data_IF_565754092881
#
_entry.id   IF_565754092881
#
_cell.length_a   1.000
_cell.length_b   1.000
_cell.length_c   1.000
_cell.angle_alpha   90.00
_cell.angle_beta   90.00
_cell.angle_gamma   90.00
#
_symmetry.space_group_name_H-M   'P 1'
#
loop_
_entity.id
_entity.type
_entity.pdbx_description
1 polymer ?
#
# COMPACT_ATOMS: atom_id res chain seq x y z
N UNK A 1 17.74 -21.82 -32.19
CA UNK A 1 16.68 -21.83 -31.06
C UNK A 1 15.95 -20.69 -30.86
N UNK A 2 16.60 -19.92 -30.18
CA UNK A 2 16.48 -18.55 -28.80
C UNK A 2 15.78 -17.48 -30.08
N UNK A 3 16.19 -17.13 -31.20
CA UNK A 3 15.51 -16.48 -32.06
C UNK A 3 14.26 -16.89 -32.44
N UNK A 4 13.82 -18.04 -32.46
CA UNK A 4 12.86 -18.50 -33.16
C UNK A 4 11.79 -18.62 -31.81
N UNK A 5 12.15 -18.98 -30.74
CA UNK A 5 11.08 -18.87 -29.58
C UNK A 5 11.20 -17.02 -29.23
N UNK A 6 11.82 -16.39 -29.38
CA UNK A 6 11.50 -15.06 -29.07
C UNK A 6 10.40 -14.63 -29.77
N UNK A 7 10.32 -14.74 -31.62
CA UNK A 7 8.82 -14.41 -32.05
C UNK A 7 8.07 -15.27 -31.82
N UNK A 8 8.24 -16.40 -31.47
CA UNK A 8 7.04 -17.06 -31.31
C UNK A 8 6.13 -16.38 -30.24
N UNK A 9 6.82 -15.95 -29.21
CA UNK A 9 6.23 -14.85 -27.62
C UNK A 9 6.35 -14.00 -28.59
N UNK A 10 6.73 -12.98 -29.38
CA UNK A 10 6.13 -11.80 -29.62
C UNK A 10 4.84 -11.81 -30.48
N UNK A 11 4.93 -12.83 -31.03
CA UNK A 11 3.39 -13.47 -31.79
C UNK A 11 2.36 -13.51 -31.11
N UNK A 12 2.55 -14.37 -30.15
CA UNK A 12 1.48 -14.54 -29.22
C UNK A 12 1.53 -13.52 -27.79
N UNK A 13 1.90 -11.82 -28.28
CA UNK A 13 1.28 -11.31 -27.88
C UNK A 13 1.37 -11.25 -26.58
N UNK A 14 2.68 -12.34 -25.49
CA UNK A 14 3.13 -12.12 -24.34
C UNK A 14 4.41 -11.13 -24.41
N UNK A 15 4.58 -9.88 -24.25
CA UNK A 15 5.53 -9.37 -23.68
C UNK A 15 6.00 -10.02 -22.51
N UNK A 16 7.25 -11.10 -22.96
CA UNK A 16 7.56 -11.61 -21.96
C UNK A 16 8.05 -10.89 -20.58
N UNK A 17 7.52 -11.01 -19.53
CA UNK A 17 8.19 -11.01 -18.00
C UNK A 17 9.06 -11.57 -17.99
N UNK A 18 10.08 -10.69 -18.28
CA UNK A 18 11.76 -10.90 -17.96
C UNK A 18 11.84 -11.55 -16.35
N UNK A 19 11.16 -12.88 -15.77
CA UNK A 19 11.86 -13.24 -14.53
C UNK A 19 13.54 -13.12 -14.72
N UNK A 20 13.80 -12.07 -13.43
CA UNK A 20 15.17 -12.18 -13.21
C UNK A 20 15.67 -12.90 -12.94
N UNK A 21 16.69 -13.76 -13.95
CA UNK A 21 17.56 -15.01 -13.18
C UNK A 21 17.67 -14.97 -11.88
N UNK A 22 17.18 -15.97 -10.98
CA UNK A 22 17.13 -16.22 -9.92
C UNK A 22 18.77 -16.14 -9.14
N UNK A 23 18.88 -14.08 -8.50
CA UNK A 23 20.17 -13.97 -8.05
C UNK A 23 19.48 -14.36 -6.39
N UNK A 24 20.30 -15.24 -6.48
CA UNK A 24 19.80 -15.84 -4.42
C UNK A 24 20.45 -15.11 -3.87
N UNK A 25 20.85 -13.92 -3.99
CA UNK A 25 21.37 -12.87 -2.73
C UNK A 25 21.06 -11.70 -2.65
N UNK A 26 19.78 -11.15 -3.77
CA UNK A 26 18.83 -9.79 -4.01
C UNK A 26 17.88 -9.85 -3.38
N UNK A 27 17.72 -8.41 -2.72
CA UNK A 27 16.33 -8.49 -2.53
C UNK A 27 15.02 -8.55 -2.99
N UNK A 28 13.96 -8.79 -3.29
CA UNK A 28 12.40 -9.24 -4.06
C UNK A 28 12.16 -8.50 -3.73
N UNK A 29 11.59 -7.77 -4.90
CA UNK A 29 10.15 -6.67 -4.97
C UNK A 29 9.23 -7.62 -5.67
N UNK A 30 7.92 -7.89 -4.88
CA UNK A 30 6.99 -9.03 -5.24
C UNK A 30 5.68 -7.90 -4.68
N UNK A 31 4.23 -8.56 -5.45
CA UNK A 31 3.02 -7.88 -4.87
C UNK A 31 2.64 -8.93 -4.03
N UNK A 32 2.23 -8.10 -2.81
CA UNK A 32 1.83 -9.38 -1.48
C UNK A 32 1.29 -11.09 -2.27
N UNK A 33 0.24 -10.84 -3.08
CA UNK A 33 -0.51 -12.10 -4.07
C UNK A 33 0.45 -13.13 -4.80
N UNK A 34 1.52 -12.08 -5.08
CA UNK A 34 2.84 -13.07 -5.36
C UNK A 34 3.35 -13.91 -4.66
N UNK A 35 3.32 -13.19 -3.22
CA UNK A 35 4.52 -14.36 -2.17
C UNK A 35 3.40 -15.22 -1.52
N UNK A 36 2.53 -15.44 -2.04
CA UNK A 36 1.24 -16.46 -1.55
C UNK A 36 1.95 -18.17 -1.37
N UNK A 37 2.24 -18.67 -0.43
CA UNK A 37 2.33 -19.79 -0.50
C UNK A 37 4.50 -19.33 0.25
N UNK A 38 5.04 -18.50 -0.17
CA UNK A 38 6.12 -18.47 -0.11
C UNK A 38 6.94 -17.64 1.43
N UNK A 39 7.94 -18.18 1.84
CA UNK A 39 8.30 -17.60 3.16
C UNK A 39 9.74 -17.35 3.31
N UNK A 40 9.66 -15.91 3.99
CA UNK A 40 11.04 -15.21 3.45
C UNK A 40 11.71 -15.27 4.68
N UNK A 41 12.89 -14.97 5.46
CA UNK A 41 13.65 -14.48 6.36
C UNK A 41 13.42 -13.02 6.88
N UNK A 42 13.38 -12.42 6.21
CA UNK A 42 13.03 -10.47 6.93
C UNK A 42 11.96 -10.08 5.05
N UNK A 43 10.69 -9.66 5.59
CA UNK A 43 10.03 -9.22 5.02
C UNK A 43 9.81 -7.41 5.24
N UNK A 44 9.50 -6.45 4.41
CA UNK A 44 9.39 -5.24 4.61
C UNK A 44 7.88 -5.11 3.73
N UNK A 45 7.13 -4.57 4.91
CA UNK A 45 5.72 -4.09 4.26
C UNK A 45 6.39 -2.89 4.13
N UNK A 46 5.64 -2.02 3.13
CA UNK A 46 5.79 -0.68 2.44
C UNK A 46 4.45 -0.14 1.84
N UNK A 47 4.09 1.01 1.90
CA UNK A 47 3.13 1.83 1.34
C UNK A 47 2.07 1.19 2.27
N UNK A 48 1.89 1.56 3.55
CA UNK A 48 0.91 0.86 4.71
C UNK A 48 -0.07 1.88 4.30
N UNK A 49 0.07 3.38 4.04
CA UNK A 49 -0.66 4.13 3.88
C UNK A 49 -1.67 4.23 3.13
N UNK A 50 -1.27 3.30 1.86
CA UNK A 50 -2.26 3.58 0.63
C UNK A 50 -3.80 3.31 1.17
N UNK A 51 -4.68 4.26 0.55
CA UNK A 51 -6.07 3.85 0.79
C UNK A 51 -6.55 3.41 0.30
N UNK A 52 -7.89 2.50 1.03
CA UNK A 52 -8.62 1.48 -0.19
C UNK A 52 -9.26 2.31 -0.85
N UNK A 53 -9.09 1.58 -1.96
CA UNK A 53 -10.21 2.32 -3.58
C UNK A 53 -11.34 2.36 -3.57
N UNK A 54 -12.20 3.37 -3.24
CA UNK A 54 -13.48 3.76 -3.77
C UNK A 54 -14.40 3.57 -5.00
N UNK A 55 -12.90 3.64 -6.20
CA UNK A 55 -13.35 3.28 -7.71
C UNK A 55 -14.74 2.33 -7.95
N UNK A 56 -14.48 0.97 -7.17
CA UNK A 56 -16.18 0.37 -7.72
C UNK A 56 -17.11 0.56 -6.99
N UNK A 57 -17.24 1.61 -6.55
CA UNK A 57 -18.49 2.07 -5.41
C UNK A 57 -18.99 3.23 -6.48
N UNK A 58 -18.68 3.77 -7.55
CA UNK A 58 -18.74 4.69 -8.34
C UNK A 58 -19.84 5.10 -9.52
N UNK A 59 -19.79 3.04 -9.61
CA UNK A 59 -20.72 2.76 -10.77
C UNK A 59 -22.29 3.29 -10.40
N UNK A 60 -22.84 3.68 -11.68
CA UNK A 60 -24.35 3.89 -11.47
C UNK A 60 -25.35 2.96 -11.17
N UNK A 61 -24.82 1.64 -11.21
CA UNK A 61 -25.15 0.24 -10.95
C UNK A 61 -24.58 -0.93 -9.96
N UNK A 62 -24.69 -0.53 -8.87
CA UNK A 62 -23.81 -1.50 -8.14
C UNK A 62 -24.73 -2.80 -8.10
N UNK A 63 -24.11 -4.07 -8.35
CA UNK A 63 -23.89 -5.55 -8.30
C UNK A 63 -23.57 -6.42 -7.23
N UNK A 64 -24.32 -6.77 -6.60
CA UNK A 64 -24.29 -7.95 -5.61
C UNK A 64 -24.94 -8.98 -5.66
N UNK A 65 -24.03 -10.45 -5.87
CA UNK A 65 -24.71 -11.83 -6.12
C UNK A 65 -26.14 -12.61 -5.39
N UNK A 66 -25.88 -12.00 -4.23
CA UNK A 66 -26.93 -12.33 -3.27
C UNK A 66 -27.94 -11.18 -3.21
N UNK A 67 -27.58 -9.83 -3.03
CA UNK A 67 -28.54 -8.90 -2.68
C UNK A 67 -29.18 -8.01 -4.13
N UNK A 68 -28.76 -8.69 -5.14
CA UNK A 68 -29.06 -7.65 -6.08
C UNK A 68 -28.52 -6.72 -6.93
N UNK A 69 -29.34 -6.04 -7.32
CA UNK A 69 -29.20 -4.40 -7.96
C UNK A 69 -29.19 -3.41 -7.01
N UNK A 70 -28.58 -2.43 -7.26
CA UNK A 70 -28.43 -1.40 -6.52
C UNK A 70 -28.61 -0.23 -7.35
N UNK A 71 -29.59 0.25 -8.55
CA UNK A 71 -29.16 2.01 -9.13
C UNK A 71 -29.14 2.86 -8.49
N UNK A 72 -28.46 3.98 -9.36
CA UNK A 72 -28.69 5.18 -8.75
C UNK A 72 -30.50 5.86 -9.37
N UNK A 73 -31.36 6.53 -8.57
CA UNK A 73 -32.24 6.93 -9.01
C UNK A 73 -32.05 8.37 -10.01
N UNK A 74 -32.72 8.65 -11.59
CA UNK A 74 -32.19 9.68 -12.30
C UNK A 74 -33.83 10.71 -12.41
N UNK A 75 -33.94 11.86 -11.74
CA UNK A 75 -35.14 12.33 -12.27
C UNK A 75 -34.49 13.56 -13.21
N UNK A 76 -35.20 13.18 -14.78
CA UNK A 76 -34.59 13.60 -16.03
C UNK A 76 -34.98 15.24 -15.51
N UNK A 77 -36.51 15.48 -14.80
CA UNK A 77 -36.86 16.62 -14.67
C UNK A 77 -36.45 17.68 -14.58
N UNK A 78 -35.85 17.23 -12.94
CA UNK A 78 -35.24 17.93 -11.86
C UNK A 78 -33.37 18.04 -12.32
N UNK A 79 -32.56 16.83 -13.36
CA UNK A 79 -31.82 17.13 -13.29
C UNK A 79 -31.15 16.40 -12.15
N UNK A 80 -31.37 15.56 -10.87
CA UNK A 80 -30.84 15.40 -10.15
C UNK A 80 -30.46 14.00 -9.84
N UNK A 81 -29.49 13.31 -9.13
CA UNK A 81 -29.52 11.96 -9.03
C UNK A 81 -29.30 11.96 -7.79
N UNK A 82 -29.75 10.70 -7.25
CA UNK A 82 -29.65 9.89 -5.89
C UNK A 82 -30.20 8.49 -5.74
N UNK A 83 -28.74 8.24 -4.32
CA UNK A 83 -28.81 7.09 -4.38
C UNK A 83 -30.08 6.34 -3.74
N UNK A 84 -30.78 5.19 -4.48
CA UNK A 84 -31.15 4.71 -3.99
C UNK A 84 -31.56 3.79 -2.13
N UNK A 85 -32.06 3.56 -1.07
CA UNK A 85 -31.96 2.66 -0.51
C UNK A 85 -31.60 1.71 -0.40
N UNK A 86 -31.81 0.47 -1.78
CA UNK A 86 -31.19 -0.74 -2.29
C UNK A 86 -29.55 -0.06 -2.23
N UNK A 87 -29.29 0.46 -3.33
CA UNK A 87 -27.37 1.19 -3.75
C UNK A 87 -26.98 1.03 -2.38
N UNK A 88 -27.31 1.84 -1.34
CA UNK A 88 -27.04 2.20 0.04
C UNK A 88 -26.76 1.22 0.94
N UNK A 89 -27.69 0.37 1.08
CA UNK A 89 -27.56 -1.00 1.61
C UNK A 89 -26.33 -1.51 1.04
N UNK A 90 -26.49 -2.01 -0.41
CA UNK A 90 -25.38 -3.09 -1.23
C UNK A 90 -24.16 -2.25 -1.25
N UNK A 91 -23.68 -0.78 -0.76
CA UNK A 91 -22.52 -0.31 -1.61
C UNK A 91 -21.96 -0.51 0.42
N UNK A 92 -22.77 -0.54 1.18
CA UNK A 92 -22.09 -0.75 2.91
C UNK A 92 -21.67 -2.30 2.84
N UNK A 93 -22.15 -3.25 1.98
CA UNK A 93 -22.13 -4.85 2.12
C UNK A 93 -21.22 -4.53 1.34
N UNK A 94 -20.88 -4.06 0.21
CA UNK A 94 -19.65 -4.46 -0.38
C UNK A 94 -18.36 -3.72 -0.38
N UNK A 95 -18.24 -2.42 0.53
CA UNK A 95 -17.57 -2.00 1.30
C UNK A 95 -16.73 -2.59 2.46
N UNK A 96 -17.76 -3.30 3.46
CA UNK A 96 -17.62 -4.46 4.43
C UNK A 96 -16.42 -5.44 3.74
N UNK A 97 -17.30 -6.09 2.54
CA UNK A 97 -16.76 -7.18 1.82
C UNK A 97 -15.04 -6.95 1.35
N UNK A 98 -14.97 -6.00 0.68
CA UNK A 98 -13.81 -5.45 0.26
C UNK A 98 -12.60 -5.10 1.23
N UNK A 99 -13.29 -4.39 2.23
CA UNK A 99 -12.40 -4.67 3.77
C UNK A 99 -11.92 -5.82 4.00
N UNK A 100 -12.60 -6.60 4.47
CA UNK A 100 -12.64 -8.17 4.94
C UNK A 100 -11.42 -8.82 4.14
N UNK A 101 -11.31 -8.70 2.79
CA UNK A 101 -10.58 -9.41 1.66
C UNK A 101 -9.18 -8.48 1.87
N UNK A 102 -9.10 -7.24 1.90
CA UNK A 102 -7.87 -6.12 2.59
C UNK A 102 -6.99 -6.71 3.80
N UNK A 103 -8.10 -6.89 4.41
CA UNK A 103 -7.46 -7.77 6.03
C UNK A 103 -6.91 -9.38 6.08
N UNK A 104 -7.68 -10.02 4.74
CA UNK A 104 -7.26 -11.45 4.63
C UNK A 104 -5.41 -11.22 3.64
N UNK A 105 -5.54 -10.10 2.64
CA UNK A 105 -4.38 -9.81 2.38
C UNK A 105 -3.32 -9.26 3.44
N UNK A 106 -3.67 -8.78 3.95
CA UNK A 106 -2.72 -8.06 5.31
C UNK A 106 -1.90 -9.61 5.99
N UNK A 107 -2.92 -10.00 6.33
CA UNK A 107 -2.78 -11.09 7.52
C UNK A 107 -2.04 -11.95 6.70
N UNK A 108 -1.77 -12.58 5.01
CA UNK A 108 -1.24 -13.52 4.65
C UNK A 108 0.12 -12.48 4.47
N UNK A 109 0.25 -11.55 4.39
CA UNK A 109 1.68 -10.86 3.97
C UNK A 109 2.33 -10.53 5.47
N UNK A 110 1.81 -10.39 6.50
CA UNK A 110 2.63 -10.33 7.99
C UNK A 110 2.89 -11.50 8.06
N UNK A 111 2.40 -12.90 7.62
CA UNK A 111 2.70 -14.40 7.74
C UNK A 111 3.64 -14.73 7.03
N UNK A 112 4.19 -13.83 6.02
CA UNK A 112 5.51 -13.92 5.27
C UNK A 112 6.81 -14.03 5.77
N UNK A 113 7.32 -13.82 6.69
CA UNK A 113 7.87 -13.11 7.47
C UNK A 113 8.55 -14.40 8.31
N UNK A 114 9.60 -15.30 8.60
CA UNK A 114 9.87 -16.10 9.36
C UNK A 114 10.79 -15.48 10.73
N UNK A 115 11.67 -14.31 10.68
CA UNK A 115 12.57 -14.04 11.49
C UNK A 115 12.52 -12.63 12.07
N UNK A 116 11.81 -11.33 11.14
CA UNK A 116 11.64 -10.56 11.02
C UNK A 116 10.85 -9.47 10.18
N UNK A 117 9.76 -9.05 10.71
CA UNK A 117 8.41 -8.02 9.58
C UNK A 117 9.27 -6.76 10.00
N UNK A 118 8.91 -5.55 9.14
CA UNK A 118 9.29 -4.58 8.83
C UNK A 118 8.18 -3.94 8.30
N UNK A 119 7.23 -3.33 9.26
CA UNK A 119 6.43 -2.21 9.09
C UNK A 119 6.62 -0.93 8.64
N UNK A 120 6.25 -0.03 7.20
CA UNK A 120 6.19 1.25 6.77
C UNK A 120 5.37 1.78 6.69
N UNK A 121 4.88 2.83 7.34
CA UNK A 121 3.94 3.70 7.40
C UNK A 121 4.25 5.18 7.00
N UNK A 122 3.75 6.05 6.16
CA UNK A 122 4.27 6.78 6.12
C UNK A 122 3.11 8.17 5.29
N UNK A 123 3.13 9.13 6.66
CA UNK A 123 1.58 9.67 6.81
C UNK A 123 2.15 11.56 6.91
N UNK A 124 1.45 12.04 5.77
CA UNK A 124 1.71 13.60 5.88
C UNK A 124 0.78 14.32 6.73
N UNK A 125 0.01 13.52 7.70
CA UNK A 125 -0.69 14.48 8.62
C UNK A 125 -0.52 13.55 9.84
N UNK A 126 0.66 12.69 9.76
CA UNK A 126 0.29 11.65 11.20
C UNK A 126 0.26 12.06 13.07
N UNK A 127 0.89 13.64 12.93
CA UNK A 127 0.07 14.25 14.19
C UNK A 127 -1.77 14.01 14.69
N UNK A 128 -2.46 14.43 13.34
CA UNK A 128 -3.78 14.14 13.66
C UNK A 128 -4.45 12.78 13.29
N UNK A 129 -3.84 12.38 12.38
CA UNK A 129 -4.23 10.81 12.08
C UNK A 129 -3.90 9.94 13.50
N UNK A 130 -2.76 9.72 14.06
CA UNK A 130 -2.57 9.24 15.10
C UNK A 130 -3.44 9.72 16.40
N UNK A 131 -3.98 10.95 16.65
CA UNK A 131 -4.94 11.25 17.31
C UNK A 131 -6.37 10.68 17.44
N UNK A 132 -6.68 10.83 15.83
CA UNK A 132 -8.02 9.90 15.70
C UNK A 132 -7.51 8.79 16.01
N UNK A 133 -6.75 8.06 15.50
CA UNK A 133 -6.77 6.03 15.71
C UNK A 133 -6.78 5.99 17.25
N UNK A 134 -5.87 6.72 17.93
CA UNK A 134 -6.03 6.99 19.76
C UNK A 134 -7.17 7.07 19.92
N UNK A 135 -8.49 7.90 19.57
CA UNK A 135 -9.26 7.87 19.98
C UNK A 135 -10.33 6.61 19.73
N UNK A 136 -10.06 5.99 18.79
CA UNK A 136 -10.76 5.07 18.55
C UNK A 136 -10.01 3.49 19.03
N UNK A 137 -8.93 3.67 19.37
CA UNK A 137 -8.40 2.51 19.66
C UNK A 137 -8.46 2.04 21.43
N UNK A 138 -8.80 0.67 21.50
CA UNK A 138 -9.24 -0.07 22.34
C UNK A 138 -8.68 -1.18 22.76
N UNK A 139 -9.26 -1.81 23.32
CA UNK A 139 -8.44 -3.31 23.88
C UNK A 139 -9.63 -4.49 24.82
N UNK A 140 -10.24 -4.83 23.90
CA UNK A 140 -9.71 -5.84 22.67
C UNK A 140 -10.35 -4.72 21.03
N UNK A 141 -9.73 -4.28 20.17
CA UNK A 141 -9.73 -3.51 19.27
C UNK A 141 -11.26 -4.01 18.36
N UNK A 142 -12.29 -2.67 18.85
CA UNK A 142 -13.71 -3.07 18.65
C UNK A 142 -13.62 -3.19 16.80
N UNK A 143 -14.56 -3.78 16.50
CA UNK A 143 -15.11 -3.77 15.46
C UNK A 143 -14.92 -2.98 14.38
N UNK A 144 -16.04 -1.63 14.66
CA UNK A 144 -16.05 -0.30 14.45
C UNK A 144 -14.95 0.10 14.23
N UNK A 145 -14.14 0.34 14.73
CA UNK A 145 -12.42 0.95 14.87
C UNK A 145 -12.01 0.06 13.52
N UNK A 146 -11.95 -1.13 13.29
CA UNK A 146 -11.58 -1.51 12.06
C UNK A 146 -12.19 -1.23 10.83
N UNK A 147 -13.82 -1.04 10.85
CA UNK A 147 -14.27 -0.66 9.70
C UNK A 147 -14.29 1.16 9.88
N UNK A 148 -13.82 1.53 10.47
CA UNK A 148 -13.58 2.95 10.45
C UNK A 148 -11.88 3.38 9.44
N UNK A 149 -11.09 2.21 9.54
CA UNK A 149 -9.62 2.09 9.28
C UNK A 149 -9.80 2.81 7.30
N UNK A 150 -8.74 3.29 7.20
CA UNK A 150 -8.91 4.09 6.11
C UNK A 150 -7.93 3.55 4.82
N UNK A 151 -6.45 2.12 5.76
CA UNK A 151 -5.66 1.96 4.73
C UNK A 151 -4.73 1.04 5.86
N UNK A 152 -4.18 -0.13 5.45
CA UNK A 152 -3.42 -1.34 6.07
C UNK A 152 -3.09 -0.91 7.30
N UNK A 153 -1.90 0.11 7.24
CA UNK A 153 -1.85 0.89 8.08
C UNK A 153 -2.62 1.22 9.83
N UNK A 154 -3.42 1.78 9.39
CA UNK A 154 -4.96 1.96 10.42
C UNK A 154 -4.78 0.85 11.11
N UNK A 155 -5.17 -0.54 10.53
CA UNK A 155 -4.91 -1.50 11.44
C UNK A 155 -4.39 -2.02 12.29
N UNK A 156 -3.03 -1.87 12.03
CA UNK A 156 -1.89 -2.41 12.71
C UNK A 156 -1.70 -0.98 13.67
N UNK A 157 -1.69 0.36 13.36
CA UNK A 157 -1.67 1.51 14.45
C UNK A 157 -2.68 0.95 15.37
N UNK A 158 -4.14 0.69 15.17
CA UNK A 158 -5.01 0.35 15.86
C UNK A 158 -4.44 -0.10 17.68
N UNK A 159 -4.22 -1.41 17.46
CA UNK A 159 -3.89 -2.51 18.22
C UNK A 159 -2.33 -1.67 19.18
N UNK A 160 -1.46 -1.13 17.79
CA UNK A 160 -0.26 -0.69 18.67
C UNK A 160 0.05 0.27 19.41
N UNK A 161 -0.66 1.17 19.11
CA UNK A 161 -1.14 2.40 20.12
C UNK A 161 -1.48 2.20 21.28
N UNK A 162 -2.45 0.38 21.85
CA UNK A 162 -2.37 0.72 23.43
C UNK A 162 -0.85 -0.40 23.72
N UNK A 163 0.38 -0.78 23.20
CA UNK A 163 1.51 -0.92 23.22
C UNK A 163 2.15 0.18 24.08
N UNK A 164 3.14 -0.20 25.18
CA UNK A 164 4.19 0.15 25.50
C UNK A 164 5.41 0.81 24.86
N UNK A 165 5.39 0.34 23.32
CA UNK A 165 5.97 0.91 22.62
C UNK A 165 6.26 1.57 21.59
N UNK A 166 5.14 2.01 21.71
CA UNK A 166 3.86 3.31 21.15
C UNK A 166 4.20 4.65 21.58
N UNK A 167 5.34 4.66 22.55
CA UNK A 167 4.64 5.69 23.58
C UNK A 167 5.10 7.35 22.49
N UNK A 168 6.37 6.72 21.35
CA UNK A 168 6.64 8.09 20.83
C UNK A 168 5.23 8.66 19.79
N UNK A 169 5.08 7.52 19.41
CA UNK A 169 3.05 7.99 18.64
C UNK A 169 2.07 8.48 19.25
N UNK A 170 2.09 8.23 20.46
CA UNK A 170 1.40 8.69 21.80
C UNK A 170 1.73 10.12 22.20
N UNK A 171 2.89 10.59 22.05
CA UNK A 171 3.65 11.83 22.47
C UNK A 171 3.49 12.95 21.04
N UNK A 172 4.05 11.82 19.71
CA UNK A 172 3.96 13.19 18.46
C UNK A 172 1.96 13.16 18.57
N UNK A 173 1.12 12.59 18.88
CA UNK A 173 -0.24 13.09 19.13
C UNK A 173 -0.86 13.75 20.30
N UNK A 174 -0.10 14.23 21.23
CA UNK A 174 0.22 15.26 22.35
C UNK A 174 -0.27 14.42 23.96
N UNK A 175 -0.38 13.12 23.66
CA UNK A 175 -0.73 12.58 24.79
C UNK A 175 0.15 11.43 25.68
N UNK A 176 0.05 12.38 26.76
CA UNK A 176 1.48 11.66 27.56
C UNK A 176 0.62 10.64 28.67
N UNK A 177 0.53 9.51 28.35
CA UNK A 177 -0.20 8.64 29.13
C UNK A 177 0.27 7.35 28.83
N UNK A 178 0.25 6.80 30.38
CA UNK A 178 0.31 4.60 30.27
C UNK A 178 -1.10 4.74 29.83
N UNK A 179 -0.37 3.53 28.58
CA UNK A 179 -1.81 3.34 27.56
C UNK A 179 -2.03 2.15 28.62
N UNK A 180 -2.93 1.65 27.89
CA UNK A 180 -3.68 0.22 28.76
C UNK A 180 -2.57 -1.22 27.65
N UNK A 181 -1.82 -1.90 28.56
CA UNK A 181 -0.95 -2.67 27.65
C UNK A 181 -1.26 -3.94 27.04
N UNK A 182 -0.99 -4.81 26.62
CA UNK A 182 -1.18 -6.00 25.70
C UNK A 182 -0.02 -6.38 26.32
N UNK A 183 0.18 -7.47 27.44
CA UNK A 183 1.05 -8.12 27.52
C UNK A 183 1.36 -9.12 26.31
N UNK A 184 2.09 -8.84 25.67
CA UNK A 184 2.99 -9.95 24.60
C UNK A 184 4.27 -10.18 24.80
N UNK A 185 4.93 -11.02 24.54
CA UNK A 185 6.29 -11.38 24.53
C UNK A 185 6.96 -11.22 23.72
N UNK A 186 6.24 -11.19 22.21
CA UNK A 186 6.88 -10.59 21.19
C UNK A 186 7.07 -8.78 21.22
N UNK A 187 8.70 -8.75 21.23
CA UNK A 187 9.02 -7.66 21.56
C UNK A 187 8.89 -6.26 20.05
N UNK A 188 8.13 -5.10 20.11
CA UNK A 188 8.34 -4.63 18.72
C UNK A 188 9.23 -3.42 19.00
N UNK A 189 9.70 -3.15 17.74
CA UNK A 189 10.37 -1.89 18.14
C UNK A 189 10.12 -0.92 16.97
N UNK A 190 9.53 0.46 17.87
CA UNK A 190 8.32 1.78 17.11
C UNK A 190 9.91 3.02 17.19
N UNK A 191 9.67 3.05 15.66
CA UNK A 191 10.83 4.48 15.16
C UNK A 191 9.72 5.31 14.25
N UNK A 192 10.04 6.73 15.27
CA UNK A 192 9.12 8.07 14.68
C UNK A 192 10.02 8.76 13.56
N UNK A 193 10.17 8.67 12.60
CA UNK A 193 11.37 9.37 11.43
C UNK A 193 10.40 11.21 11.00
N UNK A 194 10.76 12.13 11.37
CA UNK A 194 10.41 13.29 10.50
C UNK A 194 11.06 13.61 9.57
N UNK A 195 10.17 14.06 8.18
CA UNK A 195 10.22 14.03 7.33
C UNK A 195 11.52 13.74 6.29
N UNK A 196 12.02 14.32 5.26
CA UNK A 196 12.99 13.46 4.66
C UNK A 196 14.74 13.33 5.51
N UNK A 197 14.70 13.25 6.45
CA UNK A 197 15.95 12.99 7.84
C UNK A 197 17.01 11.60 6.90
N UNK A 198 15.95 11.38 6.58
CA UNK A 198 17.03 9.81 5.46
C UNK A 198 17.43 10.40 4.19
N UNK A 199 17.26 11.29 3.50
CA UNK A 199 17.97 11.85 2.21
C UNK A 199 19.11 12.66 2.92
N UNK A 200 19.99 11.86 3.87
CA UNK A 200 21.61 12.71 3.25
C UNK A 200 21.46 12.32 1.47
N UNK A 201 21.97 13.02 0.87
CA UNK A 201 22.38 12.87 -0.75
C UNK A 201 23.91 12.49 -0.50
N UNK A 202 23.63 10.86 -0.58
CA UNK A 202 25.06 9.95 -1.05
C UNK A 202 25.41 10.78 -2.31
N UNK A 203 26.52 11.69 -1.81
CA UNK A 203 27.43 11.83 -3.18
C UNK A 203 27.44 10.45 -4.28
N UNK A 204 27.14 10.01 -4.57
CA UNK A 204 27.67 9.26 -5.94
C UNK A 204 28.87 9.36 -6.03
N UNK A 205 29.81 7.98 -6.00
CA UNK A 205 31.09 8.58 -6.34
C UNK A 205 31.31 9.09 -8.12
N UNK A 206 29.71 9.17 -8.82
CA UNK A 206 30.45 9.54 -10.11
C UNK A 206 29.91 11.06 -10.38
N UNK A 207 29.57 11.64 -9.46
CA UNK A 207 29.52 13.74 -9.36
C UNK A 207 30.32 14.13 -9.34
N UNK A 208 31.91 13.44 -9.94
CA UNK A 208 32.61 14.30 -10.82
C UNK A 208 32.37 15.29 -11.64
N UNK A 209 32.72 16.35 -11.53
CA UNK A 209 31.98 17.15 -12.88
C UNK A 209 32.79 16.74 -14.07
N UNK A 210 31.22 16.50 -15.27
CA UNK A 210 31.97 16.14 -16.18
C UNK A 210 32.25 17.08 -17.47
N UNK A 211 33.10 17.67 -16.74
CA UNK A 211 33.87 18.35 -17.92
C UNK A 211 34.62 18.18 -19.47
N UNK A 212 34.08 18.70 -20.10
CA UNK A 212 34.30 18.87 -21.33
C UNK A 212 33.11 18.03 -22.62
N UNK A 213 32.21 18.73 -23.12
CA UNK A 213 31.64 18.08 -23.95
C UNK A 213 32.45 17.57 -25.50
N UNK A 214 32.12 16.25 -25.62
CA UNK A 214 33.08 16.27 -27.12
C UNK A 214 32.90 17.05 -28.41
N UNK A 215 34.08 16.77 -29.05
CA UNK A 215 33.93 18.16 -29.79
C UNK A 215 33.10 17.55 -31.28
N UNK A 216 32.16 18.40 -31.75
CA UNK A 216 31.11 18.40 -32.74
C UNK A 216 32.22 18.04 -34.16
N UNK A 217 32.08 16.81 -34.34
CA UNK A 217 32.66 16.04 -35.62
C UNK A 217 32.03 16.32 -36.65
N UNK A 218 31.73 17.69 -37.54
CA UNK A 218 31.41 17.80 -38.29
C UNK A 218 31.18 16.62 -39.56
N UNK A 219 29.91 15.83 -39.79
CA UNK A 219 30.16 14.90 -40.68
C UNK A 219 29.66 15.52 -42.03
N UNK A 220 30.62 15.63 -43.06
CA UNK A 220 30.55 16.04 -44.23
C UNK A 220 29.13 15.64 -45.33
N UNK A 221 28.36 16.67 -45.30
CA UNK A 221 26.76 16.25 -46.17
C UNK A 221 27.41 16.51 -47.49
N UNK A 222 27.58 15.23 -48.18
CA UNK A 222 27.84 15.45 -49.58
C UNK A 222 26.75 15.31 -49.90
N UNK A 223 26.10 15.44 -50.04
CA UNK A 223 24.75 15.44 -51.64
C UNK A 223 25.17 15.81 -53.01
N UNK A 224 25.18 15.00 -53.96
CA UNK A 224 25.72 15.33 -55.15
C UNK A 224 25.31 13.55 -55.81
N UNK A 225 24.15 14.06 -56.95
CA UNK A 225 23.38 13.63 -57.88
C UNK A 225 22.34 12.34 -57.88
#
# INVERSE_FOLDING_TARGET
>A
DFVRTLREQLAEGEAGTMQPAHASTGVRIMSIHKSKGLEFPVVILSDLARRFSNMDFLSSVLVHPQLGLGPVCVDTQRHIQYPTVARQALERTLRREAKAEELRVLYVAMTRAKEKLVMVHTQANAKSRVADLLALSDCPVLPEAVDSGKCMGDWIMLPLLQRSEAASLRELAGQSGEGRFYADETPWTVRVHDGLSFVTPQQRPDDAPVDAAPPKDELPVDFAA
#
